data_IF_091903721261
#
_entry.id   IF_091903721261
#
_cell.length_a   1.000
_cell.length_b   1.000
_cell.length_c   1.000
_cell.angle_alpha   90.00
_cell.angle_beta   90.00
_cell.angle_gamma   90.00
#
_symmetry.space_group_name_H-M   'P 1'
#
loop_
_entity.id
_entity.type
_entity.pdbx_description
1 polymer ?
#
# COMPACT_ATOMS: atom_id res chain seq x y z
N UNK A 1 -11.47 -3.28 -2.95
CA UNK A 1 -11.94 -1.96 -2.43
C UNK A 1 -13.58 -1.45 -2.34
N UNK A 2 -14.03 -0.88 -1.31
CA UNK A 2 -15.17 -0.47 -1.50
C UNK A 2 -15.02 1.02 -0.64
N UNK A 3 -15.96 1.92 -1.31
CA UNK A 3 -15.36 3.34 -1.11
C UNK A 3 -16.89 3.77 -1.52
N UNK A 4 -17.10 4.47 0.31
CA UNK A 4 -18.21 5.13 0.66
C UNK A 4 -18.38 6.63 -0.51
N UNK A 5 -19.80 7.10 -1.17
CA UNK A 5 -19.81 7.85 -2.41
C UNK A 5 -20.06 9.36 -1.00
N UNK A 6 -20.39 9.47 0.00
CA UNK A 6 -20.54 10.15 0.98
C UNK A 6 -19.83 10.91 1.57
N UNK A 7 -18.75 10.17 1.78
CA UNK A 7 -17.24 9.78 2.66
C UNK A 7 -15.98 9.98 2.20
N UNK A 8 -16.09 9.41 1.26
CA UNK A 8 -14.78 8.97 0.31
C UNK A 8 -13.99 8.18 0.85
N UNK A 9 -14.82 7.50 2.19
CA UNK A 9 -13.60 6.76 3.18
C UNK A 9 -13.40 5.50 1.72
N UNK A 10 -12.55 4.45 2.18
CA UNK A 10 -12.32 3.50 1.33
C UNK A 10 -11.88 2.43 2.59
N UNK A 11 -12.75 1.47 1.92
CA UNK A 11 -12.32 0.10 2.77
C UNK A 11 -11.64 -0.97 2.00
N UNK A 12 -10.45 -1.54 2.24
CA UNK A 12 -10.09 -2.63 1.74
C UNK A 12 -10.70 -3.70 2.15
N UNK A 13 -11.20 -4.78 1.76
CA UNK A 13 -12.24 -5.81 1.54
C UNK A 13 -11.37 -7.40 1.78
N UNK A 14 -10.66 -7.23 0.60
CA UNK A 14 -9.63 -8.19 0.62
C UNK A 14 -8.65 -8.03 -0.50
N UNK A 15 -7.18 -8.22 0.10
CA UNK A 15 -6.00 -8.31 -0.50
C UNK A 15 -5.28 -9.07 -0.68
N UNK A 16 -4.54 -9.58 -1.48
CA UNK A 16 -4.00 -10.80 -1.93
C UNK A 16 -2.66 -10.67 -2.51
N UNK A 17 -1.29 -11.14 -2.33
CA UNK A 17 0.09 -10.56 -2.81
C UNK A 17 0.82 -12.15 -3.51
N UNK A 18 1.00 -12.16 -4.57
CA UNK A 18 1.67 -13.51 -4.65
C UNK A 18 2.97 -12.73 -5.44
N UNK A 19 4.23 -13.22 -4.96
CA UNK A 19 5.44 -12.60 -5.03
C UNK A 19 6.80 -14.12 -5.46
N UNK A 20 7.70 -13.71 -6.15
CA UNK A 20 8.71 -14.56 -6.51
C UNK A 20 10.06 -14.30 -5.99
N UNK A 21 10.18 -14.81 -4.91
CA UNK A 21 11.72 -14.55 -4.45
C UNK A 21 12.94 -15.50 -4.70
N UNK A 22 12.43 -16.33 -5.61
CA UNK A 22 13.62 -17.80 -6.01
C UNK A 22 13.68 -18.43 -4.79
N UNK A 23 14.41 -18.79 -4.55
CA UNK A 23 14.47 -20.22 -3.50
C UNK A 23 14.44 -19.06 -1.74
N UNK A 24 13.17 -19.79 -1.22
CA UNK A 24 12.85 -18.55 0.26
C UNK A 24 14.25 -19.39 1.21
N UNK A 25 14.80 -18.90 1.83
CA UNK A 25 15.43 -19.55 3.41
C UNK A 25 14.66 -19.98 4.30
N UNK A 26 13.90 -18.93 4.91
CA UNK A 26 13.02 -19.00 5.86
C UNK A 26 11.52 -18.10 5.35
N UNK A 27 10.84 -19.31 5.30
CA UNK A 27 9.26 -18.60 4.65
C UNK A 27 8.69 -17.69 6.20
N UNK A 28 8.47 -17.73 7.02
CA UNK A 28 7.81 -17.06 7.81
C UNK A 28 8.51 -15.68 8.34
N UNK A 29 9.61 -15.50 8.00
CA UNK A 29 10.03 -14.26 8.00
C UNK A 29 9.79 -13.51 6.19
N UNK A 30 9.96 -13.95 5.53
CA UNK A 30 9.46 -13.43 4.29
C UNK A 30 8.07 -13.38 4.05
N UNK A 31 6.96 -14.06 5.11
CA UNK A 31 5.88 -13.59 4.90
C UNK A 31 5.81 -12.57 5.96
N UNK A 32 6.34 -12.26 6.92
CA UNK A 32 6.85 -11.14 7.74
C UNK A 32 6.91 -9.86 7.27
N UNK A 33 7.97 -10.15 6.15
CA UNK A 33 8.23 -9.12 5.43
C UNK A 33 6.83 -8.66 4.57
N UNK A 34 6.79 -9.46 3.45
CA UNK A 34 5.57 -9.11 3.14
C UNK A 34 4.18 -8.44 4.00
N UNK A 35 3.29 -8.82 4.57
CA UNK A 35 2.94 -7.91 5.86
C UNK A 35 3.45 -6.77 6.07
N UNK A 36 4.50 -6.49 6.62
CA UNK A 36 5.13 -5.22 6.88
C UNK A 36 5.29 -4.27 5.82
N UNK A 37 5.62 -4.91 4.11
CA UNK A 37 5.51 -4.34 3.17
C UNK A 37 4.27 -3.56 2.32
N UNK A 38 3.24 -4.91 2.96
CA UNK A 38 2.01 -4.43 2.36
C UNK A 38 0.99 -3.48 3.31
N UNK A 39 1.36 -3.35 4.35
CA UNK A 39 0.99 -2.31 5.53
C UNK A 39 1.73 -0.61 5.55
N UNK A 40 2.73 -0.85 4.71
CA UNK A 40 3.81 0.40 4.35
C UNK A 40 3.13 0.85 3.13
N UNK A 41 2.48 0.20 2.16
CA UNK A 41 1.98 1.02 0.66
C UNK A 41 0.82 1.23 0.79
N UNK A 42 -0.01 0.50 1.73
CA UNK A 42 -1.31 0.55 2.30
C UNK A 42 -1.76 1.72 2.89
N UNK A 43 -0.91 2.38 3.47
CA UNK A 43 -0.38 3.52 4.37
C UNK A 43 -0.07 4.52 3.41
N UNK A 44 0.65 4.50 2.64
CA UNK A 44 1.32 5.35 1.53
C UNK A 44 0.27 5.51 0.59
N UNK A 45 -0.37 4.81 0.43
CA UNK A 45 -1.73 5.20 -0.84
C UNK A 45 -2.71 5.68 0.23
N UNK A 46 -3.32 5.28 1.03
CA UNK A 46 -4.47 6.26 1.84
C UNK A 46 -3.93 6.74 2.95
N UNK A 47 -2.95 7.01 3.60
CA UNK A 47 -3.26 7.72 4.95
C UNK A 47 -1.96 8.96 5.26
N UNK A 48 -0.30 8.01 4.55
CA UNK A 48 0.37 8.85 4.62
C UNK A 48 1.16 9.93 4.13
N UNK A 49 1.31 11.20 4.63
CA UNK A 49 1.65 12.66 3.79
C UNK A 49 2.25 13.48 4.78
N UNK A 50 3.61 13.59 3.96
CA UNK A 50 4.62 14.89 4.18
C UNK A 50 3.84 16.26 3.88
N UNK A 51 3.63 17.12 5.03
CA UNK A 51 3.19 18.05 4.63
C UNK A 51 3.91 19.05 4.93
N UNK A 52 4.68 20.20 3.87
CA UNK A 52 5.41 21.42 4.00
C UNK A 52 4.57 22.71 4.47
N UNK A 53 5.06 23.87 5.02
CA UNK A 53 3.90 25.17 4.97
C UNK A 53 5.18 25.92 3.76
N UNK A 54 4.68 26.98 3.61
CA UNK A 54 4.98 27.83 2.96
C UNK A 54 6.72 28.51 2.98
N UNK A 55 7.25 27.97 4.11
CA UNK A 55 8.64 28.25 4.90
C UNK A 55 9.25 27.31 4.81
N UNK A 56 8.97 26.14 4.21
CA UNK A 56 9.55 24.37 4.29
C UNK A 56 9.52 23.93 5.61
N UNK A 57 8.57 24.26 6.24
CA UNK A 57 8.53 23.59 7.61
C UNK A 57 7.66 22.40 7.16
N UNK A 58 8.08 21.20 7.81
CA UNK A 58 7.14 20.00 7.99
C UNK A 58 6.49 19.99 9.15
N UNK A 59 5.38 20.20 8.57
CA UNK A 59 3.75 20.43 9.76
C UNK A 59 3.43 19.32 10.13
N UNK A 60 3.21 17.97 9.29
CA UNK A 60 3.67 16.61 9.36
C UNK A 60 4.39 15.32 10.50
N UNK A 61 5.03 16.56 11.06
CA UNK A 61 6.12 16.06 11.62
C UNK A 61 6.07 15.04 13.25
N UNK A 62 4.36 14.60 13.23
CA UNK A 62 4.49 13.63 14.49
C UNK A 62 3.22 12.70 14.28
N UNK A 63 3.01 12.08 15.23
CA UNK A 63 1.74 10.71 14.69
C UNK A 63 0.24 11.53 14.89
N UNK A 64 0.47 13.03 15.96
CA UNK A 64 -1.11 13.41 15.47
C UNK A 64 -1.50 14.21 14.19
N UNK A 65 -0.37 14.08 13.16
CA UNK A 65 -0.29 14.41 11.92
C UNK A 65 -0.03 13.82 10.88
N UNK A 66 0.78 13.12 10.80
CA UNK A 66 1.18 11.84 9.81
C UNK A 66 0.39 10.40 10.45
N UNK A 67 -0.57 10.09 9.80
CA UNK A 67 -1.32 8.71 9.59
C UNK A 67 -0.95 8.01 9.47
N UNK A 68 -0.33 7.25 11.02
CA UNK A 68 0.40 5.43 10.78
C UNK A 68 -1.08 4.69 10.75
N UNK A 69 -0.29 3.70 9.69
CA UNK A 69 -1.60 2.88 9.52
C UNK A 69 -1.72 1.86 11.29
N UNK A 70 -2.31 1.70 11.51
CA UNK A 70 -3.25 0.82 12.54
C UNK A 70 -4.02 -0.52 12.51
N UNK A 71 -3.92 -1.62 13.11
CA UNK A 71 -3.81 -3.03 12.98
C UNK A 71 -5.80 -2.96 12.25
N UNK A 72 -6.90 -1.95 12.64
CA UNK A 72 -7.71 -1.64 12.04
C UNK A 72 -8.04 -0.71 10.65
N UNK A 73 -6.81 0.11 10.28
CA UNK A 73 -6.88 -0.02 8.75
C UNK A 73 -6.40 -0.71 7.44
N UNK A 74 -6.02 -2.06 8.33
CA UNK A 74 -5.66 -3.04 7.43
C UNK A 74 -6.45 -4.39 7.04
N UNK A 75 -6.61 -5.10 6.46
CA UNK A 75 -7.41 -6.56 6.15
C UNK A 75 -6.26 -7.44 6.72
N UNK A 76 -7.07 -8.88 6.62
CA UNK A 76 -5.98 -9.86 6.74
C UNK A 76 -5.40 -9.58 5.31
N UNK A 77 -4.19 -10.04 5.27
CA UNK A 77 -3.29 -10.46 3.93
C UNK A 77 -3.92 -11.83 3.21
N UNK A 78 -4.03 -12.22 2.23
CA UNK A 78 -3.78 -13.74 1.53
C UNK A 78 -1.87 -13.59 0.67
N UNK A 79 -1.04 -14.31 1.43
CA UNK A 79 -0.06 -14.30 0.46
C UNK A 79 0.17 -15.61 0.12
N UNK A 80 0.78 -15.73 -1.27
CA UNK A 80 1.75 -16.81 -1.85
C UNK A 80 2.87 -16.36 -2.36
N UNK A 81 3.39 -17.67 -3.00
CA UNK A 81 4.62 -17.00 -3.42
C UNK A 81 4.74 -18.13 -4.96
N UNK A 82 5.37 -17.98 -5.95
CA UNK A 82 6.08 -18.64 -6.86
C UNK A 82 7.98 -18.93 -6.42
N UNK A 83 7.91 -20.01 -7.27
CA UNK A 83 9.99 -20.25 -7.45
C UNK A 83 10.31 -20.32 -8.63
N UNK A 84 11.05 -18.91 -8.97
CA UNK A 84 11.94 -18.76 -10.11
C UNK A 84 13.07 -18.41 -9.96
N UNK A 85 14.20 -19.77 -9.56
CA UNK A 85 15.64 -19.41 -9.02
C UNK A 85 16.67 -18.29 -9.88
N UNK A 86 17.23 -17.47 -9.01
CA UNK A 86 18.15 -16.71 -9.15
C UNK A 86 19.51 -17.54 -10.13
N UNK A 87 19.55 -17.22 -11.72
CA UNK A 87 20.60 -17.85 -11.66
C UNK A 87 22.19 -18.06 -11.64
N UNK A 88 22.39 -16.23 -10.92
CA UNK A 88 23.67 -16.28 -11.14
C UNK A 88 23.94 -15.74 -9.23
N UNK A 89 23.17 -16.11 -8.58
CA UNK A 89 22.88 -16.29 -7.19
C UNK A 89 23.05 -17.63 -6.65
N UNK A 90 24.43 -18.28 -6.05
CA UNK A 90 24.87 -19.57 -5.82
C UNK A 90 23.29 -20.44 -4.92
N UNK A 91 22.93 -19.93 -4.58
CA UNK A 91 22.30 -20.17 -3.73
C UNK A 91 20.16 -20.06 -4.18
N UNK A 92 20.54 -19.34 -5.22
CA UNK A 92 18.96 -19.26 -6.10
C UNK A 92 18.33 -18.51 -5.43
N UNK A 93 18.70 -17.94 -4.58
CA UNK A 93 17.68 -16.54 -3.91
C UNK A 93 17.66 -15.20 -4.37
N UNK A 94 16.29 -14.35 -4.46
CA UNK A 94 16.65 -12.67 -4.88
C UNK A 94 15.86 -12.21 -3.51
N UNK A 95 15.87 -10.72 -3.53
CA UNK A 95 15.54 -10.01 -2.59
C UNK A 95 14.18 -9.58 -2.38
N UNK A 96 13.27 -9.39 -0.97
CA UNK A 96 12.27 -9.66 -0.82
C UNK A 96 11.77 -8.34 -0.16
N UNK A 97 12.36 -7.98 0.62
CA UNK A 97 11.87 -6.46 1.96
C UNK A 97 11.50 -5.46 0.66
N UNK A 98 11.55 -5.27 0.12
CA UNK A 98 11.37 -4.09 -0.24
C UNK A 98 9.44 -4.40 -1.80
N UNK A 99 9.28 -5.63 -1.85
CA UNK A 99 8.28 -6.37 -2.96
C UNK A 99 6.93 -5.63 -2.25
N UNK A 100 6.47 -5.82 -1.05
CA UNK A 100 5.42 -5.83 -0.64
C UNK A 100 4.86 -4.07 -0.56
N UNK A 101 5.65 -3.41 -0.21
CA UNK A 101 5.58 -1.72 -0.50
C UNK A 101 5.23 -1.17 -1.67
N UNK A 102 6.27 -1.68 -2.58
CA UNK A 102 6.16 -1.27 -3.96
C UNK A 102 4.97 -1.98 -4.45
N UNK A 103 4.36 -3.06 -4.76
CA UNK A 103 3.42 -3.45 -5.21
C UNK A 103 2.11 -2.84 -4.45
N UNK A 104 2.11 -2.74 -3.70
CA UNK A 104 0.85 -2.65 -2.87
C UNK A 104 0.33 -1.53 -2.58
N UNK A 105 1.41 -0.58 -3.01
CA UNK A 105 0.66 1.17 -3.02
C UNK A 105 -0.23 1.58 -4.68
N UNK A 106 0.53 0.63 -5.74
CA UNK A 106 -0.21 1.25 -7.41
C UNK A 106 -1.69 0.03 -7.09
N UNK A 107 -1.58 -1.35 -6.48
CA UNK A 107 -2.92 -2.05 -6.56
C UNK A 107 -4.02 -1.07 -5.89
N UNK A 108 -3.50 -0.68 -4.67
CA UNK A 108 -4.89 -0.24 -4.09
C UNK A 108 -5.59 1.12 -4.99
N UNK A 109 -4.13 1.93 -5.53
CA UNK A 109 -4.23 3.24 -5.82
C UNK A 109 -5.18 2.81 -7.32
N UNK A 110 -5.06 1.45 -8.05
CA UNK A 110 -5.79 1.16 -9.14
C UNK A 110 -7.18 0.91 -8.72
N UNK A 111 -7.11 0.23 -7.75
CA UNK A 111 -8.50 0.00 -7.19
C UNK A 111 -9.60 0.93 -6.81
N UNK A 112 -8.83 1.96 -6.29
CA UNK A 112 -9.48 3.16 -5.76
C UNK A 112 -9.96 3.90 -7.34
N UNK A 113 -9.44 3.81 -8.01
CA UNK A 113 -9.31 4.71 -9.42
C UNK A 113 -10.19 4.02 -10.28
N UNK A 114 -10.43 2.50 -10.25
CA UNK A 114 -11.44 1.64 -11.11
C UNK A 114 -12.64 1.77 -10.12
N UNK A 115 -12.85 1.46 -8.73
CA UNK A 115 -14.13 2.11 -8.07
C UNK A 115 -14.67 3.44 -8.35
N UNK A 116 -14.43 4.42 -8.93
CA UNK A 116 -14.66 5.87 -8.80
C UNK A 116 -14.98 5.98 -10.60
N UNK A 117 -14.12 4.93 -11.01
CA UNK A 117 -14.63 5.20 -13.06
C UNK A 117 -13.55 5.92 -12.73
N UNK A 118 -12.53 6.72 -12.61
CA UNK A 118 -11.74 8.29 -13.24
C UNK A 118 -10.55 7.76 -13.51
N UNK A 119 -9.56 8.46 -14.03
CA UNK A 119 -8.40 8.15 -14.98
C UNK A 119 -7.28 8.48 -13.74
N UNK A 120 -7.44 9.22 -12.46
CA UNK A 120 -6.65 9.32 -11.34
C UNK A 120 -6.68 10.00 -10.27
N UNK A 121 -6.93 9.17 -9.16
CA UNK A 121 -6.82 10.08 -7.90
C UNK A 121 -5.83 10.65 -7.25
N UNK A 122 -5.16 11.93 -6.88
CA UNK A 122 -3.82 11.98 -5.83
C UNK A 122 -3.64 10.89 -4.75
N UNK A 123 -2.30 10.87 -5.15
CA UNK A 123 -1.74 10.51 -3.43
C UNK A 123 -1.73 11.14 -2.87
N UNK A 124 -1.73 11.09 -1.10
CA UNK A 124 -2.49 10.01 -0.77
C UNK A 124 -3.83 10.01 -0.72
N UNK A 125 -4.73 9.18 -0.97
CA UNK A 125 -6.22 9.37 -1.42
C UNK A 125 -6.74 9.31 0.04
N UNK A 126 -6.75 9.86 0.69
CA UNK A 126 -7.26 10.18 1.81
C UNK A 126 -8.81 10.46 1.43
N UNK A 127 -10.04 10.42 2.08
CA UNK A 127 -11.39 10.82 2.54
C UNK A 127 -11.71 12.03 1.73
N UNK A 128 -11.04 12.79 1.94
CA UNK A 128 -11.43 13.46 1.33
C UNK A 128 -10.47 13.88 -0.32
N UNK A 129 -9.82 13.56 -0.33
CA UNK A 129 -9.10 13.42 -1.94
C UNK A 129 -10.05 12.96 -2.58
N UNK A 130 -10.38 11.51 -2.14
CA UNK A 130 -11.45 10.33 -2.82
C UNK A 130 -13.08 10.94 -3.07
N UNK A 131 -13.29 11.69 -2.25
CA UNK A 131 -14.41 12.31 -2.51
C UNK A 131 -14.57 13.63 -3.32
N UNK A 132 -13.47 14.29 -3.36
CA UNK A 132 -13.61 15.27 -4.55
C UNK A 132 -13.43 14.35 -5.99
N UNK A 133 -12.63 13.59 -6.16
CA UNK A 133 -12.55 13.12 -7.18
C UNK A 133 -13.95 11.97 -7.64
N UNK A 134 -14.29 11.37 -7.21
CA UNK A 134 -15.70 11.11 -7.30
C UNK A 134 -17.11 11.93 -7.70
N UNK A 135 -16.71 13.43 -7.13
CA UNK A 135 -17.26 14.36 -7.81
C UNK A 135 -16.66 14.87 -9.02
N UNK A 136 -15.59 14.73 -9.56
CA UNK A 136 -15.10 15.76 -10.74
C UNK A 136 -14.20 17.04 -10.30
N UNK A 137 -14.36 17.33 -8.93
CA UNK A 137 -13.68 18.21 -8.50
C UNK A 137 -12.10 18.34 -8.31
#
# INVERSE_FOLDING_TARGET
>A
VEVDPDTGVVDIVDFVAVDDFGHIINPMIVEGQVHGGLAQGIGQALLEHGVYDDSGQLISGSYMDYTMPRADDLPSFTVDTTVTPCTHNPLGVKGCGEAGAIGSTAAVMNAVTDALGVASVPMPATPETVWRAARGE
#
